data_IF_726588798870
#
_entry.id   IF_726588798870
#
_cell.length_a   1.000
_cell.length_b   1.000
_cell.length_c   1.000
_cell.angle_alpha   90.00
_cell.angle_beta   90.00
_cell.angle_gamma   90.00
#
_symmetry.space_group_name_H-M   'P 1'
#
loop_
_entity.id
_entity.type
_entity.pdbx_description
1 polymer ?
#
# COMPACT_ATOMS: atom_id res chain seq x y z
N UNK A 1 2.90 4.67 16.67
CA UNK A 1 2.75 3.84 15.69
C UNK A 1 1.05 3.54 15.73
N UNK A 2 0.80 4.13 14.49
CA UNK A 2 -0.67 3.84 14.51
C UNK A 2 -1.59 3.09 15.14
N UNK A 3 -2.65 2.65 15.82
CA UNK A 3 -3.06 1.24 15.94
C UNK A 3 -3.45 0.33 14.94
N UNK A 4 -3.24 0.62 13.60
CA UNK A 4 -3.12 -0.76 12.69
C UNK A 4 -2.68 -1.44 11.99
N UNK A 5 -1.21 -0.59 12.58
CA UNK A 5 -0.21 -1.17 12.40
C UNK A 5 0.56 -2.39 13.04
N UNK A 6 0.20 -3.54 12.87
CA UNK A 6 0.31 -4.64 13.67
C UNK A 6 2.05 -5.23 13.54
N UNK A 7 2.82 -5.03 12.61
CA UNK A 7 4.38 -5.59 12.82
C UNK A 7 5.39 -4.60 12.24
N UNK A 8 6.43 -4.57 12.83
CA UNK A 8 7.61 -3.49 12.16
C UNK A 8 7.70 -4.55 11.18
N UNK A 9 8.01 -3.77 9.95
CA UNK A 9 8.68 -3.96 8.32
C UNK A 9 9.78 -3.69 7.91
N UNK A 10 11.01 -4.41 8.03
CA UNK A 10 12.42 -4.53 7.86
C UNK A 10 12.20 -3.65 6.57
N UNK A 11 13.32 -2.69 6.60
CA UNK A 11 13.76 -1.58 5.75
C UNK A 11 14.08 -1.89 4.35
N UNK A 12 15.02 -3.25 3.82
CA UNK A 12 15.38 -3.41 2.83
C UNK A 12 13.35 -3.95 1.99
N UNK A 13 12.43 -4.40 3.20
CA UNK A 13 11.27 -4.58 2.27
C UNK A 13 10.30 -3.72 1.94
N UNK A 14 10.64 -2.63 2.76
CA UNK A 14 9.89 -1.34 2.56
C UNK A 14 10.43 -0.94 1.16
N UNK A 15 11.82 -0.59 1.36
CA UNK A 15 12.55 -0.13 -0.25
C UNK A 15 11.98 -0.62 -1.68
N UNK A 16 12.10 -2.35 -1.56
CA UNK A 16 11.88 -2.98 -2.39
C UNK A 16 9.84 -2.99 -2.78
N UNK A 17 9.28 -3.03 -1.77
CA UNK A 17 7.19 -2.65 -2.04
C UNK A 17 7.54 -1.32 -2.92
N UNK A 18 8.53 0.22 -2.56
CA UNK A 18 8.28 0.99 -3.31
C UNK A 18 8.69 1.00 -4.71
N UNK A 19 10.09 0.48 -4.83
CA UNK A 19 11.00 0.34 -5.78
C UNK A 19 9.67 -0.75 -7.03
N UNK A 20 9.31 -1.48 -6.49
CA UNK A 20 8.36 -2.39 -7.01
C UNK A 20 6.86 -1.56 -7.46
N UNK A 21 6.08 -0.74 -6.75
CA UNK A 21 5.05 0.07 -7.06
C UNK A 21 5.49 1.25 -7.85
N UNK A 22 7.03 1.74 -8.12
CA UNK A 22 7.16 2.67 -8.81
C UNK A 22 7.19 2.18 -10.63
N UNK A 23 7.76 0.65 -10.67
CA UNK A 23 7.99 -0.20 -11.92
C UNK A 23 6.37 -0.24 -12.78
N UNK A 24 5.51 -0.83 -11.35
CA UNK A 24 4.03 -1.17 -11.99
C UNK A 24 3.38 0.32 -11.77
N UNK A 25 4.00 1.71 -11.59
CA UNK A 25 3.48 2.83 -11.82
C UNK A 25 3.45 2.82 -13.63
N UNK A 26 5.02 2.72 -14.30
CA UNK A 26 5.38 2.93 -15.56
C UNK A 26 5.04 1.77 -16.72
N UNK A 27 4.41 0.62 -15.87
CA UNK A 27 4.51 -0.46 -16.80
C UNK A 27 2.82 -1.39 -16.78
N UNK A 28 1.86 -0.50 -15.84
CA UNK A 28 1.26 -1.76 -15.25
C UNK A 28 -0.37 -0.75 -14.54
N UNK A 29 -0.82 -1.11 -13.89
CA UNK A 29 -2.53 -0.52 -13.46
C UNK A 29 -1.85 -0.18 -11.78
N UNK A 30 -2.11 0.99 -11.41
CA UNK A 30 -2.14 1.24 -9.79
C UNK A 30 -3.47 1.99 -9.72
N UNK A 31 -3.98 1.64 -8.21
CA UNK A 31 -5.11 2.54 -7.50
C UNK A 31 -3.89 3.65 -6.68
N UNK A 32 -4.43 4.63 -5.99
CA UNK A 32 -3.89 6.02 -5.50
C UNK A 32 -5.24 6.24 -4.57
N UNK A 33 -4.79 6.23 -3.48
CA UNK A 33 -5.74 6.56 -2.37
C UNK A 33 -6.60 5.97 -1.60
N UNK A 34 -6.87 5.55 -0.72
CA UNK A 34 -7.45 4.38 0.16
C UNK A 34 -8.85 4.09 -0.68
N UNK A 35 -10.11 4.96 -0.63
CA UNK A 35 -11.29 4.59 -1.67
C UNK A 35 -10.62 3.94 -2.82
N UNK A 36 -9.59 4.10 -2.99
CA UNK A 36 -9.69 3.06 -4.36
C UNK A 36 -8.99 1.99 -4.21
N UNK A 37 -8.06 1.55 -2.84
CA UNK A 37 -7.60 0.85 -2.41
C UNK A 37 -8.36 -0.34 -2.09
N UNK A 38 -9.42 0.33 -0.98
CA UNK A 38 -10.69 -0.24 -0.83
C UNK A 38 -11.55 -1.08 -1.33
N UNK A 39 -11.86 -0.30 -2.62
CA UNK A 39 -12.43 -0.66 -3.94
C UNK A 39 -12.07 -1.82 -4.96
N UNK A 40 -10.66 -2.04 -4.92
CA UNK A 40 -9.59 -2.86 -5.53
C UNK A 40 -9.86 -4.11 -4.81
N UNK A 41 -9.66 -4.26 -2.94
CA UNK A 41 -9.40 -5.54 -2.21
C UNK A 41 -11.09 -5.57 -2.66
N UNK A 42 -12.30 -5.30 -2.61
CA UNK A 42 -13.39 -5.53 -2.60
C UNK A 42 -13.96 -6.26 -3.61
N UNK A 43 -13.45 -5.76 -4.80
CA UNK A 43 -13.72 -6.42 -5.87
C UNK A 43 -12.90 -7.50 -6.61
N UNK A 44 -11.76 -7.89 -5.71
CA UNK A 44 -10.51 -9.17 -6.11
C UNK A 44 -9.46 -8.79 -6.65
N UNK A 45 -9.63 -7.69 -7.39
CA UNK A 45 -8.84 -6.90 -8.29
C UNK A 45 -6.89 -7.25 -7.47
N UNK A 46 -6.84 -6.54 -6.51
CA UNK A 46 -5.91 -6.38 -5.82
C UNK A 46 -4.87 -7.29 -5.52
N UNK A 47 -3.63 -7.05 -5.91
CA UNK A 47 -2.41 -8.23 -6.16
C UNK A 47 -1.82 -7.62 -4.56
N UNK A 48 -1.67 -6.63 -4.77
CA UNK A 48 -0.75 -6.27 -3.67
C UNK A 48 -1.22 -4.30 -3.35
N UNK A 49 -1.21 -4.69 -1.60
CA UNK A 49 -1.54 -3.22 -1.14
C UNK A 49 -0.74 -2.65 -0.12
N UNK A 50 -0.25 -1.48 -0.27
CA UNK A 50 0.37 -0.74 0.71
C UNK A 50 -0.25 0.33 1.32
N UNK A 51 -0.02 0.33 2.45
CA UNK A 51 -0.83 1.33 3.45
C UNK A 51 0.54 1.94 4.12
N UNK A 52 0.49 3.33 4.33
CA UNK A 52 1.85 3.90 4.90
C UNK A 52 1.45 4.27 6.95
N UNK A 53 2.74 4.02 7.75
CA UNK A 53 2.78 4.10 8.83
C UNK A 53 2.24 5.08 9.98
N UNK A 54 1.87 6.31 8.84
CA UNK A 54 2.31 7.21 9.61
C UNK A 54 0.97 8.31 8.85
N UNK A 55 -0.82 7.61 8.48
CA UNK A 55 -1.39 8.19 8.60
C UNK A 55 -2.37 8.57 9.72
N UNK A 56 -2.37 10.06 9.53
CA UNK A 56 -3.55 10.99 10.36
C UNK A 56 -4.31 11.75 10.18
N UNK A 57 -5.83 11.50 10.72
CA UNK A 57 -6.10 10.20 11.29
C UNK A 57 -6.17 9.45 11.12
N UNK A 58 -6.07 8.30 12.16
CA UNK A 58 -5.81 6.98 11.40
C UNK A 58 -7.47 6.38 10.58
N UNK A 59 -8.29 6.91 10.29
CA UNK A 59 -9.62 7.35 9.17
C UNK A 59 -9.01 7.23 8.02
#
# INVERSE_FOLDING_TARGET
>A
MASYVTSETPKEVVKMALDMLAVAKDTGKIRKGTNEATKAIERGDAKLVLIAGDVEPEE
#
